data_IF_235332708648
#
_entry.id   IF_235332708648
#
_cell.length_a   1.000
_cell.length_b   1.000
_cell.length_c   1.000
_cell.angle_alpha   90.00
_cell.angle_beta   90.00
_cell.angle_gamma   90.00
#
_symmetry.space_group_name_H-M   'P 1'
#
loop_
_entity.id
_entity.type
_entity.pdbx_description
1 polymer ?
#
# COMPACT_ATOMS: atom_id res chain seq x y z
N UNK A 1 -37.10 31.09 51.69
CA UNK A 1 -37.40 29.25 51.62
C UNK A 1 -36.70 28.97 53.09
N UNK A 2 -37.00 27.97 53.47
CA UNK A 2 -35.85 26.81 54.77
C UNK A 2 -35.74 25.87 53.62
N UNK A 3 -34.14 25.67 53.40
CA UNK A 3 -33.23 25.21 53.19
C UNK A 3 -33.75 23.57 54.00
N UNK A 4 -34.47 22.96 53.46
CA UNK A 4 -34.21 20.97 53.65
C UNK A 4 -33.55 20.25 53.08
N UNK A 5 -33.40 18.97 53.92
CA UNK A 5 -32.74 17.73 53.05
C UNK A 5 -32.99 17.35 51.76
N UNK A 6 -34.39 17.49 51.62
CA UNK A 6 -34.92 17.24 50.71
C UNK A 6 -35.00 17.46 49.54
N UNK A 7 -35.29 19.05 49.56
CA UNK A 7 -34.51 20.35 48.35
C UNK A 7 -33.42 20.46 48.08
N UNK A 8 -32.26 19.71 49.34
CA UNK A 8 -30.48 19.70 48.23
C UNK A 8 -30.59 18.54 47.69
N UNK A 9 -31.51 17.70 48.17
CA UNK A 9 -31.42 16.26 46.88
C UNK A 9 -31.85 16.62 45.15
N UNK A 10 -32.96 17.24 45.65
CA UNK A 10 -33.75 17.64 44.27
C UNK A 10 -32.94 18.61 43.58
N UNK A 11 -32.18 19.18 44.36
CA UNK A 11 -31.12 20.69 43.40
C UNK A 11 -29.88 19.50 42.95
N UNK A 12 -29.72 18.66 43.96
CA UNK A 12 -28.17 17.50 43.41
C UNK A 12 -28.58 17.26 42.10
N UNK A 13 -30.03 16.18 42.46
CA UNK A 13 -30.30 15.47 40.90
C UNK A 13 -30.39 16.59 39.70
N UNK A 14 -31.17 17.87 39.73
CA UNK A 14 -31.33 18.98 38.55
C UNK A 14 -29.86 19.10 38.10
N UNK A 15 -29.42 19.35 39.07
CA UNK A 15 -27.79 19.69 38.66
C UNK A 15 -27.25 18.55 37.89
N UNK A 16 -27.01 17.80 38.39
CA UNK A 16 -26.44 15.96 37.58
C UNK A 16 -26.65 16.09 36.44
N UNK A 17 -28.27 16.00 36.24
CA UNK A 17 -28.53 15.84 34.81
C UNK A 17 -28.71 17.45 33.91
N UNK A 18 -28.09 18.43 34.04
CA UNK A 18 -27.60 19.22 33.21
C UNK A 18 -26.62 19.16 33.18
N UNK A 19 -25.15 18.71 33.72
CA UNK A 19 -24.07 18.42 33.67
C UNK A 19 -23.97 17.42 32.71
N UNK A 20 -24.45 16.16 32.80
CA UNK A 20 -24.63 14.89 31.93
C UNK A 20 -25.48 15.44 30.41
N UNK A 21 -26.44 16.13 30.22
CA UNK A 21 -26.67 16.64 29.00
C UNK A 21 -25.48 17.84 28.21
N UNK A 22 -24.61 18.47 29.44
CA UNK A 22 -23.81 19.18 28.82
C UNK A 22 -22.69 18.25 28.31
N UNK A 23 -22.25 17.21 28.69
CA UNK A 23 -21.41 16.57 28.23
C UNK A 23 -21.88 15.48 27.05
N UNK A 24 -23.23 15.43 27.25
CA UNK A 24 -23.51 14.62 25.90
C UNK A 24 -23.15 15.67 24.61
N UNK A 25 -24.31 16.62 24.43
CA UNK A 25 -24.05 17.49 23.61
C UNK A 25 -22.62 18.26 23.16
N UNK A 26 -21.83 18.25 24.25
CA UNK A 26 -20.26 18.23 24.06
C UNK A 26 -19.49 17.43 23.15
N UNK A 27 -19.57 15.97 23.43
CA UNK A 27 -19.41 14.81 22.94
C UNK A 27 -19.87 14.56 20.99
N UNK A 28 -21.44 15.11 21.19
CA UNK A 28 -21.76 14.80 20.30
C UNK A 28 -21.54 15.82 19.21
N UNK A 29 -20.79 17.11 19.70
CA UNK A 29 -20.70 18.56 18.80
C UNK A 29 -18.74 18.39 18.18
N UNK A 30 -18.43 17.34 19.39
CA UNK A 30 -16.50 16.76 18.39
C UNK A 30 -16.98 16.31 17.08
N UNK A 31 -16.39 16.43 16.49
CA UNK A 31 -15.84 15.74 15.29
C UNK A 31 -15.36 14.64 15.36
N UNK A 32 -15.77 13.41 16.02
CA UNK A 32 -15.27 12.27 16.04
C UNK A 32 -14.60 11.35 14.77
N UNK A 33 -13.33 11.72 14.42
CA UNK A 33 -12.77 11.23 13.00
C UNK A 33 -12.64 10.03 13.35
N UNK A 34 -13.51 8.99 13.50
CA UNK A 34 -13.08 7.80 13.60
C UNK A 34 -12.32 6.96 12.35
N UNK A 35 -11.44 6.89 11.90
CA UNK A 35 -10.66 6.82 11.10
C UNK A 35 -10.85 5.04 11.46
N UNK A 36 -12.08 4.52 10.83
CA UNK A 36 -13.37 2.96 11.08
C UNK A 36 -13.22 2.59 9.47
N UNK A 37 -12.79 3.40 8.45
CA UNK A 37 -13.00 2.74 7.22
C UNK A 37 -12.30 1.81 6.94
N UNK A 38 -11.06 1.61 7.77
CA UNK A 38 -9.73 1.01 6.69
C UNK A 38 -9.06 0.08 7.94
N UNK A 39 -9.34 -0.37 9.04
CA UNK A 39 -8.93 -1.34 9.67
C UNK A 39 -9.51 -2.95 9.38
N UNK A 40 -10.50 -3.41 9.20
CA UNK A 40 -10.38 -4.68 8.49
C UNK A 40 -9.89 -5.00 7.01
N UNK A 41 -10.15 -3.70 6.25
CA UNK A 41 -9.48 -4.09 4.33
C UNK A 41 -7.71 -4.16 4.69
N UNK A 42 -7.31 -3.69 5.55
CA UNK A 42 -5.71 -3.37 6.09
C UNK A 42 -5.62 -5.22 6.25
N UNK A 43 -6.14 -5.94 7.41
CA UNK A 43 -6.05 -6.95 7.54
C UNK A 43 -5.87 -7.83 6.19
N UNK A 44 -7.10 -8.02 5.50
CA UNK A 44 -6.87 -8.77 4.07
C UNK A 44 -6.02 -8.08 3.22
N UNK A 45 -5.63 -7.02 2.73
CA UNK A 45 -4.35 -6.19 2.13
C UNK A 45 -3.27 -6.97 2.79
N UNK A 46 -3.29 -7.02 3.31
CA UNK A 46 -1.68 -7.71 3.96
C UNK A 46 -1.47 -8.97 4.03
N UNK A 47 -2.39 -9.99 4.24
CA UNK A 47 -2.86 -11.34 4.06
C UNK A 47 -2.55 -11.45 2.15
N UNK A 48 -3.34 -10.64 1.31
CA UNK A 48 -3.25 -10.71 -0.18
C UNK A 48 -1.58 -10.70 -0.55
N UNK A 49 -1.22 -9.77 0.17
CA UNK A 49 0.56 -9.68 -0.39
C UNK A 49 1.13 -10.20 0.45
N UNK A 50 0.72 -11.08 1.40
CA UNK A 50 1.62 -12.51 1.68
C UNK A 50 1.82 -13.38 0.77
N UNK A 51 0.60 -13.80 0.44
CA UNK A 51 -0.10 -14.67 -0.64
C UNK A 51 0.81 -14.36 -1.66
N UNK A 52 0.16 -13.12 -2.12
CA UNK A 52 1.30 -12.47 -3.78
C UNK A 52 2.56 -12.73 -2.88
N UNK A 53 3.42 -12.75 -2.14
CA UNK A 53 4.94 -12.47 -2.29
C UNK A 53 5.44 -14.10 -2.24
N UNK A 54 4.57 -15.20 -1.28
CA UNK A 54 5.06 -16.64 -1.42
C UNK A 54 4.55 -16.96 -2.73
N UNK A 55 3.41 -16.96 -3.33
CA UNK A 55 3.34 -17.39 -4.98
C UNK A 55 4.57 -16.68 -5.87
N UNK A 56 4.62 -15.53 -5.13
CA UNK A 56 6.05 -15.34 -6.53
C UNK A 56 7.69 -15.81 -5.90
N UNK A 57 7.40 -16.25 -4.89
CA UNK A 57 8.86 -16.32 -4.31
C UNK A 57 9.44 -17.62 -5.29
N UNK A 58 9.40 -18.34 -5.94
CA UNK A 58 9.73 -19.47 -6.49
C UNK A 58 10.09 -18.59 -8.22
N UNK A 59 9.24 -17.81 -9.05
CA UNK A 59 9.15 -17.13 -10.21
C UNK A 59 10.53 -16.35 -9.64
N UNK A 60 10.41 -15.21 -8.74
CA UNK A 60 11.51 -14.12 -8.48
C UNK A 60 12.65 -15.02 -8.67
N UNK A 61 13.00 -15.90 -7.95
CA UNK A 61 14.06 -16.53 -7.84
C UNK A 61 15.08 -16.49 -9.48
N UNK A 62 13.56 -17.13 -10.81
CA UNK A 62 13.99 -17.41 -11.88
C UNK A 62 13.99 -15.79 -12.92
N UNK A 63 13.87 -15.18 -12.17
CA UNK A 63 14.03 -13.81 -13.24
C UNK A 63 15.13 -13.06 -12.91
N UNK A 64 16.08 -13.12 -14.15
CA UNK A 64 17.22 -12.58 -14.19
C UNK A 64 17.07 -11.00 -14.81
N UNK A 65 17.78 -10.19 -13.97
CA UNK A 65 17.66 -8.53 -14.68
C UNK A 65 19.59 -8.10 -14.32
N UNK A 66 19.31 -7.55 -15.75
CA UNK A 66 20.59 -7.23 -16.06
C UNK A 66 20.36 -5.62 -16.69
N UNK A 67 21.73 -5.02 -16.29
CA UNK A 67 21.62 -3.64 -16.38
C UNK A 67 22.80 -3.32 -17.43
N UNK A 68 23.06 -2.78 -18.22
CA UNK A 68 23.92 -2.95 -19.17
C UNK A 68 23.79 -1.76 -20.15
N UNK A 69 24.96 -0.80 -20.65
CA UNK A 69 24.59 0.12 -21.50
C UNK A 69 23.47 0.88 -21.67
N UNK A 70 22.77 1.46 -20.70
CA UNK A 70 21.61 2.38 -20.09
C UNK A 70 20.47 1.83 -20.41
N UNK A 71 20.67 0.56 -20.85
CA UNK A 71 19.47 -0.71 -20.24
C UNK A 71 19.02 -1.63 -19.67
N UNK A 72 18.11 -1.51 -18.86
CA UNK A 72 17.64 -2.56 -17.51
C UNK A 72 16.72 -3.61 -18.74
N UNK A 73 17.31 -5.06 -18.52
CA UNK A 73 16.62 -5.85 -18.88
C UNK A 73 16.23 -6.97 -17.86
N UNK A 74 14.74 -7.16 -18.08
CA UNK A 74 14.57 -8.38 -17.29
C UNK A 74 14.17 -9.62 -17.99
N UNK A 75 14.56 -10.80 -18.20
CA UNK A 75 14.48 -11.29 -18.86
C UNK A 75 13.57 -12.43 -17.65
N UNK A 76 12.16 -12.75 -17.89
CA UNK A 76 10.76 -13.72 -17.47
C UNK A 76 11.60 -15.13 -18.04
N UNK A 77 11.45 -16.18 -16.74
CA UNK A 77 11.39 -17.59 -17.46
C UNK A 77 10.19 -17.89 -18.46
N UNK A 78 10.16 -18.91 -19.58
CA UNK A 78 9.53 -18.96 -20.52
C UNK A 78 7.95 -19.76 -20.52
N UNK A 79 8.13 -20.25 -18.90
CA UNK A 79 6.66 -20.41 -18.72
C UNK A 79 5.62 -19.34 -17.87
N UNK A 80 6.26 -18.71 -17.67
CA UNK A 80 5.88 -17.37 -17.02
C UNK A 80 5.28 -16.61 -17.73
N UNK A 81 6.34 -15.96 -18.80
CA UNK A 81 6.43 -14.97 -20.15
C UNK A 81 5.17 -14.88 -20.62
N UNK A 82 4.28 -16.23 -21.25
CA UNK A 82 3.64 -16.76 -21.72
C UNK A 82 2.24 -16.48 -21.74
N UNK A 83 2.07 -16.36 -19.86
CA UNK A 83 0.58 -16.08 -19.19
C UNK A 83 0.97 -14.80 -18.94
N UNK A 84 1.67 -14.11 -18.94
CA UNK A 84 1.67 -12.65 -18.58
C UNK A 84 1.08 -11.44 -20.29
N UNK A 85 -0.21 -11.02 -20.13
CA UNK A 85 -0.36 -10.44 -20.65
C UNK A 85 -0.24 -8.34 -20.52
N UNK A 86 -0.16 -8.02 -19.38
CA UNK A 86 0.03 -6.64 -18.73
C UNK A 86 0.56 -6.49 -17.58
N UNK A 87 1.28 -6.16 -17.16
CA UNK A 87 1.88 -5.61 -15.45
C UNK A 87 1.98 -4.13 -15.62
N UNK A 88 2.34 -3.77 -14.23
CA UNK A 88 2.54 -2.78 -13.52
C UNK A 88 4.22 -2.61 -13.07
N UNK A 89 4.65 -1.52 -13.78
CA UNK A 89 6.03 -1.69 -13.09
C UNK A 89 6.65 -0.20 -11.79
N UNK A 90 6.71 -0.36 -10.80
CA UNK A 90 6.94 0.85 -9.84
C UNK A 90 8.45 1.10 -9.72
N UNK A 91 8.92 2.15 -10.21
CA UNK A 91 10.14 2.53 -9.46
C UNK A 91 10.34 3.25 -8.78
N UNK A 92 10.74 2.81 -7.07
CA UNK A 92 11.07 3.64 -6.03
C UNK A 92 12.31 4.05 -5.36
N UNK A 93 12.39 5.22 -5.18
CA UNK A 93 14.10 5.93 -4.78
C UNK A 93 14.23 5.98 -3.60
N UNK A 94 14.21 4.89 -2.56
CA UNK A 94 14.54 5.23 -1.07
C UNK A 94 15.19 6.62 -0.83
N UNK A 95 15.47 7.35 -1.53
CA UNK A 95 16.29 8.95 -1.29
C UNK A 95 15.80 9.78 -1.30
N UNK A 96 14.27 9.50 -2.20
CA UNK A 96 13.44 10.37 -2.58
C UNK A 96 12.47 10.24 -3.65
N UNK A 97 11.33 10.08 -2.58
CA UNK A 97 10.12 9.63 -3.02
C UNK A 97 9.22 10.60 -4.28
N UNK A 98 9.60 11.90 -4.36
CA UNK A 98 8.93 12.44 -5.39
C UNK A 98 9.67 12.24 -6.75
N UNK A 99 10.06 11.71 -6.47
CA UNK A 99 11.08 10.54 -8.29
C UNK A 99 10.52 9.58 -8.32
N UNK A 100 9.68 9.25 -7.82
CA UNK A 100 9.09 7.93 -8.06
C UNK A 100 7.87 7.69 -8.90
N UNK A 101 8.26 6.52 -10.08
CA UNK A 101 7.14 6.75 -11.23
C UNK A 101 6.71 5.21 -11.31
N UNK A 102 5.67 5.47 -11.82
CA UNK A 102 4.82 3.76 -12.24
C UNK A 102 5.31 3.64 -13.96
N UNK A 103 4.82 2.50 -14.69
CA UNK A 103 4.40 2.29 -15.45
C UNK A 103 3.90 1.46 -16.21
N UNK A 104 3.39 0.90 -17.20
CA UNK A 104 2.89 -0.52 -17.57
C UNK A 104 4.26 -0.56 -18.37
N UNK A 105 3.61 -2.11 -18.61
CA UNK A 105 4.71 -3.09 -19.05
C UNK A 105 4.30 -4.39 -19.93
N UNK A 106 4.73 -5.07 -21.06
CA UNK A 106 4.09 -5.79 -21.82
C UNK A 106 5.89 -6.52 -22.33
N UNK A 107 5.39 -8.16 -22.12
CA UNK A 107 6.63 -8.59 -22.28
C UNK A 107 7.05 -8.54 -24.08
N UNK A 108 8.15 -8.93 -24.69
CA UNK A 108 8.41 -9.10 -25.86
C UNK A 108 7.93 -10.64 -26.23
N UNK A 109 8.04 -11.39 -27.34
CA UNK A 109 7.72 -12.99 -28.03
C UNK A 109 8.95 -13.78 -27.15
N UNK A 110 9.68 -12.82 -27.03
CA UNK A 110 10.93 -13.67 -25.89
C UNK A 110 10.80 -13.80 -24.56
N UNK A 111 10.04 -12.97 -23.97
CA UNK A 111 9.59 -12.94 -22.44
C UNK A 111 10.38 -12.42 -21.78
N UNK A 112 11.11 -11.00 -22.73
CA UNK A 112 12.08 -10.06 -21.76
C UNK A 112 11.48 -8.56 -21.88
N UNK A 113 11.44 -7.72 -20.80
CA UNK A 113 11.46 -6.83 -20.62
C UNK A 113 12.03 -5.97 -21.12
N UNK A 114 12.56 -4.64 -21.72
CA UNK A 114 13.51 -3.81 -22.17
C UNK A 114 12.98 -2.20 -21.76
N UNK A 115 13.99 -1.88 -21.20
CA UNK A 115 13.55 -0.54 -20.50
C UNK A 115 14.56 0.75 -20.74
N UNK A 116 14.07 1.25 -21.52
CA UNK A 116 15.34 2.67 -21.40
C UNK A 116 15.48 3.10 -20.24
N UNK A 117 16.87 3.12 -19.62
CA UNK A 117 17.38 3.74 -18.15
C UNK A 117 18.28 5.05 -18.31
N UNK A 118 18.32 5.49 -19.48
CA UNK A 118 19.00 6.93 -19.90
C UNK A 118 18.15 7.82 -19.16
N UNK A 119 17.29 7.48 -19.24
CA UNK A 119 15.96 8.98 -18.66
C UNK A 119 15.78 8.52 -16.81
N UNK A 120 16.41 7.38 -16.23
CA UNK A 120 16.06 7.46 -15.14
C UNK A 120 17.30 8.38 -14.35
N UNK A 121 17.20 8.68 -13.27
CA UNK A 121 18.67 9.58 -12.39
C UNK A 121 19.50 8.26 -12.13
N UNK A 122 20.89 8.41 -12.12
CA UNK A 122 21.67 7.59 -11.42
C UNK A 122 21.30 7.65 -9.62
N UNK A 123 21.43 6.42 -9.42
CA UNK A 123 21.80 5.97 -7.99
C UNK A 123 20.52 4.63 -7.80
N UNK A 124 20.11 4.24 -6.28
CA UNK A 124 19.85 3.29 -5.92
C UNK A 124 18.28 3.58 -6.22
N UNK A 125 17.56 2.49 -6.62
CA UNK A 125 16.29 2.40 -6.80
C UNK A 125 15.98 1.15 -6.32
N UNK A 126 14.53 1.08 -5.95
CA UNK A 126 13.88 -0.57 -5.79
C UNK A 126 13.01 -0.71 -7.24
N UNK A 127 12.82 -1.51 -7.21
CA UNK A 127 11.53 -1.75 -8.97
C UNK A 127 10.90 -3.02 -8.14
N UNK A 128 9.90 -2.87 -8.20
CA UNK A 128 8.57 -3.54 -7.82
C UNK A 128 7.84 -3.71 -9.43
N UNK A 129 7.58 -4.92 -9.65
CA UNK A 129 6.98 -5.40 -10.87
C UNK A 129 5.58 -6.36 -10.11
N UNK A 130 4.29 -6.04 -11.01
CA UNK A 130 2.96 -6.44 -10.00
C UNK A 130 2.48 -7.00 -11.52
N UNK A 131 2.10 -8.00 -11.87
CA UNK A 131 1.09 -8.48 -13.08
C UNK A 131 0.28 -9.83 -12.20
N UNK A 132 -0.87 -10.01 -13.48
CA UNK A 132 -1.91 -10.94 -12.91
C UNK A 132 -1.42 -12.06 -14.27
N UNK A 133 -1.67 -13.37 -13.87
CA UNK A 133 -1.78 -14.52 -13.77
C UNK A 133 -2.40 -15.55 -13.54
N UNK A 134 -3.68 -16.10 -14.56
CA UNK A 134 -4.39 -16.95 -14.22
C UNK A 134 -5.43 -16.50 -12.86
N UNK A 135 -5.62 -15.24 -13.48
CA UNK A 135 -6.56 -14.31 -12.02
C UNK A 135 -5.90 -14.33 -11.09
N UNK A 136 -4.81 -14.46 -10.50
CA UNK A 136 -3.87 -14.37 -9.48
C UNK A 136 -3.02 -13.20 -9.71
N UNK A 137 -2.62 -12.70 -8.12
CA UNK A 137 -1.69 -11.22 -8.63
C UNK A 137 -0.26 -12.11 -8.36
N UNK A 138 0.24 -11.87 -8.93
CA UNK A 138 2.02 -11.69 -8.82
C UNK A 138 3.09 -10.66 -8.39
N UNK A 139 3.89 -10.40 -7.40
CA UNK A 139 4.60 -9.36 -7.59
C UNK A 139 5.70 -9.83 -7.01
N UNK A 140 7.21 -9.15 -7.57
CA UNK A 140 8.51 -9.00 -7.60
C UNK A 140 8.97 -7.69 -7.11
N UNK A 141 10.07 -7.89 -6.09
CA UNK A 141 10.76 -6.84 -5.84
C UNK A 141 12.55 -6.51 -6.01
N UNK A 142 12.72 -5.91 -6.73
CA UNK A 142 14.42 -5.85 -6.93
C UNK A 142 15.33 -4.77 -6.85
N UNK A 143 16.08 -4.65 -6.20
CA UNK A 143 17.31 -3.47 -5.76
C UNK A 143 18.09 -3.86 -6.82
N UNK A 144 18.48 -2.15 -7.47
CA UNK A 144 18.51 -2.07 -8.76
C UNK A 144 20.11 -0.83 -8.70
N UNK A 145 20.93 -0.71 -9.04
CA UNK A 145 21.94 0.51 -8.79
C UNK A 145 22.00 1.04 -10.26
N UNK A 146 21.75 2.62 -10.35
CA UNK A 146 21.91 3.02 -12.14
C UNK A 146 23.03 4.11 -11.95
N UNK A 147 23.95 3.33 -12.64
CA UNK A 147 25.06 3.94 -12.57
C UNK A 147 25.67 5.23 -13.69
#
# INVERSE_FOLDING_TARGET
>A
MKFNWGTGIVISIIVFLIISFAMIFLFMSQKVDLVTDNYYEKTLIYQNQIDEAERTKEINNKIRLEYLNDQMKFAFPDSVAKQIKYGEIYFYRPSDSSKDFKSTFELNENGVLLLDASKIEKGYWKVRMRWLMNEESYSVERTVMIN
#
